data_IF_358398268523
#
_entry.id   IF_358398268523
#
_cell.length_a   1.000
_cell.length_b   1.000
_cell.length_c   1.000
_cell.angle_alpha   90.00
_cell.angle_beta   90.00
_cell.angle_gamma   90.00
#
_symmetry.space_group_name_H-M   'P 1'
#
loop_
_entity.id
_entity.type
_entity.pdbx_description
1 polymer ?
#
# COMPACT_ATOMS: atom_id res chain seq x y z
N UNK A 1 5.77 20.47 15.37
CA UNK A 1 5.76 18.80 14.93
C UNK A 1 7.44 18.07 15.07
N UNK A 2 7.51 17.19 16.30
CA UNK A 2 8.33 16.93 16.15
C UNK A 2 8.43 15.27 15.49
N UNK A 3 8.94 14.90 14.16
CA UNK A 3 9.05 13.53 13.31
C UNK A 3 10.17 13.03 13.79
N UNK A 4 10.32 11.97 14.86
CA UNK A 4 11.61 10.91 14.94
C UNK A 4 11.47 10.70 14.27
N UNK A 5 12.57 10.24 12.89
CA UNK A 5 12.66 9.58 12.13
C UNK A 5 12.97 8.31 12.75
N UNK A 6 12.14 7.20 12.83
CA UNK A 6 12.21 5.76 13.50
C UNK A 6 13.62 4.66 12.47
N UNK A 7 13.59 5.51 11.75
CA UNK A 7 14.99 4.60 10.35
C UNK A 7 16.00 4.15 10.82
N UNK A 8 16.72 4.39 11.60
CA UNK A 8 18.23 4.38 12.06
C UNK A 8 18.11 4.03 13.71
N UNK A 9 18.62 2.18 13.47
CA UNK A 9 18.65 1.55 14.60
C UNK A 9 17.89 0.61 15.03
N UNK A 10 16.39 1.01 15.14
CA UNK A 10 15.15 0.54 15.43
C UNK A 10 15.14 -0.64 14.71
N UNK A 11 14.71 -1.65 15.51
CA UNK A 11 13.91 -3.47 15.21
C UNK A 11 13.11 -3.26 14.23
N UNK A 12 12.03 -2.46 14.29
CA UNK A 12 10.77 -1.63 13.68
C UNK A 12 11.18 -1.06 12.20
N UNK A 13 12.37 -0.68 11.95
CA UNK A 13 13.18 -0.05 10.54
C UNK A 13 12.34 -1.30 9.42
N UNK A 14 12.25 -2.08 9.48
CA UNK A 14 11.73 -3.02 8.09
C UNK A 14 9.95 -3.00 8.39
N UNK A 15 9.36 -2.48 9.49
CA UNK A 15 8.03 -1.96 9.23
C UNK A 15 7.34 -0.57 8.64
N UNK A 16 6.44 -0.70 7.96
CA UNK A 16 6.20 0.49 7.95
C UNK A 16 5.46 1.48 8.63
N UNK A 17 5.78 1.58 9.72
CA UNK A 17 5.53 2.23 10.80
C UNK A 17 6.19 3.79 11.08
N UNK A 18 5.11 4.40 11.56
CA UNK A 18 5.54 6.03 12.02
C UNK A 18 5.44 6.16 13.45
N UNK A 19 5.96 6.64 14.43
CA UNK A 19 5.74 7.06 15.63
C UNK A 19 6.20 8.74 15.62
N UNK A 20 4.91 9.19 16.19
CA UNK A 20 5.01 10.83 16.46
C UNK A 20 4.34 11.37 17.98
N UNK A 21 4.91 12.09 18.52
CA UNK A 21 3.52 12.93 19.52
C UNK A 21 3.05 14.13 18.80
N UNK A 22 1.85 14.05 19.15
CA UNK A 22 0.49 14.94 18.71
C UNK A 22 0.05 15.81 20.22
N UNK A 23 0.17 16.53 20.41
CA UNK A 23 -0.37 17.43 21.56
C UNK A 23 -0.26 16.57 23.05
N UNK A 24 0.94 15.71 23.32
CA UNK A 24 1.38 15.28 24.55
C UNK A 24 0.94 13.78 24.27
N UNK A 25 0.09 13.42 23.04
CA UNK A 25 -0.17 12.06 23.00
C UNK A 25 0.89 11.42 21.82
N UNK A 26 1.20 9.95 21.86
CA UNK A 26 1.64 9.25 21.37
C UNK A 26 1.09 8.84 20.01
N UNK A 27 0.83 8.89 19.17
CA UNK A 27 0.16 8.60 17.66
C UNK A 27 1.21 7.74 17.02
N UNK A 28 0.67 6.51 16.65
CA UNK A 28 1.45 5.70 15.42
C UNK A 28 0.51 5.48 14.63
N UNK A 29 1.03 5.37 12.92
CA UNK A 29 0.62 5.36 11.76
C UNK A 29 1.16 4.03 10.94
N UNK A 30 0.40 3.54 11.26
CA UNK A 30 0.54 1.94 10.47
C UNK A 30 0.19 1.81 9.23
N UNK A 31 0.93 1.93 8.27
CA UNK A 31 1.07 2.08 6.56
C UNK A 31 1.53 0.54 6.05
N UNK A 32 1.26 -0.84 7.26
CA UNK A 32 1.49 -1.95 6.72
C UNK A 32 0.37 -2.16 6.05
N UNK A 33 0.47 -3.10 4.92
CA UNK A 33 -0.56 -3.72 3.93
C UNK A 33 -0.73 -5.05 4.69
N UNK A 34 -1.41 -4.95 5.40
CA UNK A 34 -2.41 -6.53 6.22
C UNK A 34 -1.73 -6.27 7.46
N UNK A 35 -1.59 -7.62 8.20
CA UNK A 35 -1.68 -7.66 9.79
C UNK A 35 -0.22 -8.71 9.78
N UNK A 36 0.63 -8.96 9.22
CA UNK A 36 1.62 -9.65 9.24
C UNK A 36 3.06 -8.26 9.30
N UNK A 37 3.45 -9.14 10.53
CA UNK A 37 4.31 -7.87 11.12
C UNK A 37 6.42 -8.91 10.95
N UNK A 38 7.26 -8.31 10.59
CA UNK A 38 8.43 -8.73 10.81
C UNK A 38 8.96 -8.97 11.87
N UNK A 39 8.17 -7.87 13.30
CA UNK A 39 8.77 -8.51 14.88
C UNK A 39 7.36 -8.09 15.53
N UNK A 40 6.44 -8.75 15.43
CA UNK A 40 5.14 -8.66 16.34
C UNK A 40 5.49 -8.24 17.53
N UNK A 41 6.32 -8.74 18.00
CA UNK A 41 6.74 -8.28 19.79
C UNK A 41 7.23 -6.70 19.73
N UNK A 42 7.41 -6.55 18.66
CA UNK A 42 7.97 -5.20 18.95
C UNK A 42 6.73 -4.19 18.80
N UNK A 43 6.30 -4.78 17.54
CA UNK A 43 4.94 -3.75 17.50
C UNK A 43 4.03 -3.68 18.54
N UNK A 44 3.48 -5.16 19.03
CA UNK A 44 2.58 -4.86 20.08
C UNK A 44 3.43 -4.02 20.87
N UNK A 45 4.66 -4.33 21.42
CA UNK A 45 4.69 -2.89 22.51
C UNK A 45 4.56 -1.66 22.18
N UNK A 46 4.64 -1.04 21.05
CA UNK A 46 5.04 -0.02 20.68
C UNK A 46 3.32 0.11 20.55
N UNK A 47 2.19 -0.36 20.03
CA UNK A 47 0.91 -0.38 20.66
C UNK A 47 0.40 -0.43 21.83
N UNK A 48 0.86 -0.73 22.57
CA UNK A 48 0.37 -1.09 23.70
C UNK A 48 0.83 0.56 24.52
N UNK A 49 2.05 1.52 24.04
CA UNK A 49 2.53 2.83 24.06
C UNK A 49 1.87 3.73 23.76
N UNK A 50 0.90 3.19 22.63
CA UNK A 50 0.60 4.24 21.90
C UNK A 50 -0.59 4.71 22.65
N UNK A 51 -1.19 5.89 22.11
CA UNK A 51 -2.49 6.36 22.35
C UNK A 51 -3.48 6.58 21.49
N UNK A 52 -3.14 5.99 20.69
CA UNK A 52 -3.51 6.11 19.51
C UNK A 52 -3.19 5.08 18.34
N UNK A 53 -3.47 4.18 16.99
CA UNK A 53 -3.00 3.77 16.46
C UNK A 53 -3.52 4.22 14.80
N UNK A 54 -3.15 4.70 14.10
CA UNK A 54 -4.14 4.77 12.93
C UNK A 54 -3.73 3.77 11.99
N UNK A 55 -3.88 2.63 11.70
CA UNK A 55 -4.08 1.49 10.61
C UNK A 55 -4.69 1.38 9.49
N UNK A 56 -3.51 1.57 8.47
CA UNK A 56 -3.95 1.54 6.99
C UNK A 56 -5.41 0.44 6.49
N UNK A 57 -4.22 -1.01 7.05
CA UNK A 57 -5.69 -1.91 6.36
C UNK A 57 -6.08 -2.40 7.38
N UNK A 58 -7.07 -1.67 7.70
CA UNK A 58 -8.00 -1.55 9.17
C UNK A 58 -9.03 -2.95 9.11
N UNK A 59 -9.64 -3.60 9.55
CA UNK A 59 -10.52 -4.83 10.02
C UNK A 59 -10.21 -4.45 11.43
N UNK A 60 -12.07 -4.20 11.23
CA UNK A 60 -12.67 -4.68 13.17
C UNK A 60 -12.16 -5.64 13.62
N UNK A 61 -12.68 -6.88 12.93
CA UNK A 61 -12.59 -8.17 12.91
C UNK A 61 -11.49 -8.98 13.87
N UNK A 62 -10.21 -8.32 12.58
CA UNK A 62 -8.94 -8.91 12.56
C UNK A 62 -8.09 -8.10 14.08
N UNK A 63 -8.95 -6.66 13.92
CA UNK A 63 -8.27 -5.59 15.50
C UNK A 63 -8.51 -6.54 16.50
N UNK A 64 -9.86 -7.00 16.87
CA UNK A 64 -9.94 -7.67 18.12
C UNK A 64 -8.71 -8.82 18.33
N UNK A 65 -8.18 -9.50 17.25
CA UNK A 65 -6.93 -10.57 17.83
C UNK A 65 -6.28 -9.65 18.73
N UNK A 66 -6.04 -8.38 18.92
CA UNK A 66 -4.36 -8.17 19.57
C UNK A 66 -5.40 -8.25 20.98
N UNK A 67 -3.72 -8.47 21.58
CA UNK A 67 -3.94 -8.19 23.36
C UNK A 67 -4.55 -7.10 24.22
N UNK A 68 -5.05 -7.00 25.01
CA UNK A 68 -5.20 -6.12 25.97
C UNK A 68 -5.90 -4.91 25.60
N UNK A 69 -5.91 -3.77 25.74
CA UNK A 69 -6.52 -2.28 24.91
C UNK A 69 -6.08 -1.70 24.14
N UNK A 70 -5.42 -2.74 22.97
CA UNK A 70 -4.86 -2.25 21.83
C UNK A 70 -6.08 -1.66 21.12
N UNK A 71 -6.97 -2.68 20.78
CA UNK A 71 -8.23 -2.90 19.96
C UNK A 71 -8.85 -1.49 20.22
N UNK A 72 -8.90 -1.12 21.15
CA UNK A 72 -9.47 0.30 21.58
C UNK A 72 -9.56 1.59 21.14
N UNK A 73 -7.76 1.46 20.98
CA UNK A 73 -6.55 2.41 20.08
C UNK A 73 -7.04 2.39 18.56
N UNK A 74 -7.06 1.56 18.00
CA UNK A 74 -6.88 1.26 16.53
C UNK A 74 -8.06 2.22 15.98
N UNK A 75 -7.72 3.02 14.83
CA UNK A 75 -8.84 4.23 14.69
C UNK A 75 -8.22 3.64 12.51
N UNK A 76 -9.01 3.37 11.53
CA UNK A 76 -9.07 3.46 10.73
C UNK A 76 -8.09 4.57 9.81
N UNK A 77 -6.93 4.32 9.15
CA UNK A 77 -6.74 5.41 8.62
C UNK A 77 -6.93 5.72 6.94
N UNK A 78 -7.18 4.93 6.29
CA UNK A 78 -7.77 4.82 5.56
C UNK A 78 -6.72 4.60 4.23
N UNK A 79 -6.52 4.61 3.04
CA UNK A 79 -5.48 4.59 1.72
C UNK A 79 -4.93 5.66 2.07
N UNK A 80 -3.72 5.91 1.98
CA UNK A 80 -2.50 6.55 1.81
C UNK A 80 -1.95 6.78 0.69
N UNK A 81 -3.04 7.19 -0.39
CA UNK A 81 -2.09 7.54 -1.41
C UNK A 81 -1.61 9.01 -1.25
N UNK A 82 -0.44 9.20 -2.02
CA UNK A 82 -0.11 10.84 -2.43
C UNK A 82 -1.03 11.34 -2.95
N UNK A 83 -1.51 12.52 -2.14
CA UNK A 83 -2.60 13.28 -2.20
C UNK A 83 -1.53 14.71 -2.56
N UNK A 84 -1.81 15.83 -3.09
CA UNK A 84 -1.54 16.72 -3.01
C UNK A 84 -2.37 17.89 -2.41
N UNK A 85 -1.72 19.01 -1.39
CA UNK A 85 -2.12 19.71 -0.72
C UNK A 85 -1.69 20.95 -0.55
N UNK A 86 -2.68 22.25 -0.70
CA UNK A 86 -1.60 23.36 -0.64
C UNK A 86 -0.88 23.63 0.61
N UNK A 87 0.48 23.94 0.67
CA UNK A 87 1.74 23.49 1.49
C UNK A 87 2.37 22.59 2.10
N UNK A 88 2.06 21.01 0.74
CA UNK A 88 2.47 20.08 0.46
C UNK A 88 4.39 20.16 0.70
N UNK A 89 4.93 20.03 1.45
CA UNK A 89 6.57 19.54 1.15
C UNK A 89 6.88 19.11 -0.22
N UNK A 90 6.12 18.36 -0.81
CA UNK A 90 5.96 18.00 -2.03
C UNK A 90 5.72 18.99 -3.43
N UNK A 91 4.59 20.45 -2.91
CA UNK A 91 4.78 21.62 -4.03
C UNK A 91 5.54 22.35 -3.63
N UNK A 92 6.58 22.61 -2.53
CA UNK A 92 7.94 23.76 -2.29
C UNK A 92 9.20 22.51 -3.19
N UNK A 93 9.02 21.37 -3.98
CA UNK A 93 10.29 21.29 -4.60
C UNK A 93 9.62 21.59 -6.01
N UNK A 94 8.70 22.62 -6.19
CA UNK A 94 8.24 22.67 -7.64
C UNK A 94 9.03 24.07 -7.92
N UNK A 95 10.35 24.50 -7.66
CA UNK A 95 10.87 25.54 -7.92
C UNK A 95 11.36 25.39 -9.53
N UNK A 96 11.59 26.51 -10.17
CA UNK A 96 11.91 26.23 -11.81
C UNK A 96 13.27 25.23 -12.20
N UNK A 97 14.31 25.20 -11.07
CA UNK A 97 15.51 24.90 -11.11
C UNK A 97 15.26 23.44 -10.65
N UNK A 98 14.26 22.97 -10.07
CA UNK A 98 13.81 21.16 -9.66
C UNK A 98 12.77 20.44 -10.89
N UNK A 99 12.24 21.32 -11.79
CA UNK A 99 11.41 21.06 -13.00
C UNK A 99 12.18 20.98 -13.90
N UNK A 100 13.39 21.59 -14.12
CA UNK A 100 14.18 21.68 -15.21
C UNK A 100 15.41 20.40 -14.83
N UNK A 101 15.61 20.07 -14.01
CA UNK A 101 16.42 19.24 -13.37
C UNK A 101 15.20 17.09 -13.70
N UNK A 102 14.41 17.95 -13.48
CA UNK A 102 13.68 16.54 -13.12
C UNK A 102 13.03 15.99 -14.79
N UNK A 103 12.68 17.15 -15.93
CA UNK A 103 12.98 17.17 -16.96
C UNK A 103 13.97 16.30 -17.82
N UNK A 104 15.13 16.58 -16.90
CA UNK A 104 16.60 16.25 -17.73
C UNK A 104 16.85 14.95 -16.95
N UNK A 105 16.17 14.39 -16.22
CA UNK A 105 16.34 13.21 -15.35
C UNK A 105 15.78 12.01 -15.55
N UNK A 106 14.38 12.53 -16.17
CA UNK A 106 13.12 11.75 -16.32
C UNK A 106 12.73 10.68 -15.18
N UNK A 107 13.01 11.22 -13.74
CA UNK A 107 13.04 10.41 -12.81
C UNK A 107 11.92 10.41 -11.37
N UNK A 108 11.02 11.45 -11.78
CA UNK A 108 10.60 11.83 -10.80
C UNK A 108 9.21 12.09 -11.49
N UNK A 109 7.87 11.59 -10.81
CA UNK A 109 6.53 12.31 -11.44
C UNK A 109 5.87 12.55 -10.39
N UNK A 110 5.72 13.37 -10.01
CA UNK A 110 4.52 14.03 -8.65
C UNK A 110 3.01 14.03 -8.59
N UNK A 111 2.26 13.70 -7.80
CA UNK A 111 0.62 13.20 -7.94
C UNK A 111 -0.20 13.80 -9.00
N UNK A 112 0.52 15.18 -8.96
CA UNK A 112 -0.61 15.92 -9.76
C UNK A 112 -0.26 15.89 -11.16
N UNK A 113 0.81 15.01 -11.73
CA UNK A 113 0.67 14.47 -12.97
C UNK A 113 -0.22 13.63 -13.54
N UNK A 114 -0.31 13.25 -12.51
CA UNK A 114 -1.34 11.53 -12.90
C UNK A 114 -2.99 12.44 -12.54
N UNK A 115 -3.10 13.54 -11.73
CA UNK A 115 -4.23 14.05 -11.66
C UNK A 115 -4.87 14.55 -12.96
N UNK A 116 -5.80 13.77 -13.53
CA UNK A 116 -6.42 13.84 -14.89
C UNK A 116 -7.71 14.82 -14.69
N UNK A 117 -8.02 16.23 -15.42
CA UNK A 117 -8.83 16.62 -15.20
C UNK A 117 -9.78 15.89 -16.14
N UNK A 118 -11.21 15.19 -15.82
CA UNK A 118 -12.12 14.80 -16.34
C UNK A 118 -12.37 15.70 -17.52
N UNK A 119 -12.25 16.00 -18.42
CA UNK A 119 -12.36 16.92 -19.68
C UNK A 119 -13.50 16.54 -20.73
N UNK A 120 -13.67 15.27 -20.84
CA UNK A 120 -14.30 14.72 -21.96
C UNK A 120 -14.34 13.28 -21.33
N UNK A 121 -15.89 12.40 -21.55
CA UNK A 121 -15.74 11.02 -21.40
C UNK A 121 -15.46 10.76 -23.00
N UNK A 122 -14.74 9.28 -23.18
CA UNK A 122 -13.95 9.28 -24.64
C UNK A 122 -15.63 8.36 -25.06
N UNK A 123 -16.41 8.26 -26.26
CA UNK A 123 -17.36 8.07 -26.62
C UNK A 123 -17.25 5.91 -26.88
N UNK A 124 -16.36 5.56 -26.57
CA UNK A 124 -15.74 4.26 -26.42
C UNK A 124 -15.02 4.30 -24.86
N UNK A 125 -15.60 4.02 -23.65
CA UNK A 125 -14.17 4.12 -22.46
C UNK A 125 -13.86 2.45 -22.96
N UNK A 126 -12.34 2.87 -22.25
CA UNK A 126 -11.22 1.40 -22.09
C UNK A 126 -11.21 1.05 -21.27
N UNK A 127 -11.24 -0.02 -20.50
CA UNK A 127 -10.76 -0.83 -19.27
C UNK A 127 -9.38 -1.44 -19.21
N UNK A 128 -8.63 -0.80 -18.36
CA UNK A 128 -7.49 -1.06 -17.88
C UNK A 128 -6.95 -2.24 -16.86
N UNK A 129 -6.77 -2.87 -16.86
CA UNK A 129 -6.61 -4.36 -15.83
C UNK A 129 -5.07 -4.47 -15.83
N UNK A 130 -4.05 -4.11 -14.91
CA UNK A 130 -2.98 -4.37 -14.83
C UNK A 130 -3.01 -4.78 -13.06
N UNK A 131 -2.28 -6.04 -12.79
CA UNK A 131 -1.85 -6.90 -11.97
C UNK A 131 -0.65 -7.37 -12.07
N UNK A 132 -0.30 -7.82 -10.69
CA UNK A 132 0.84 -8.75 -10.24
C UNK A 132 0.20 -10.03 -9.40
N UNK A 133 0.88 -11.27 -9.74
CA UNK A 133 0.42 -12.36 -8.78
C UNK A 133 1.32 -12.53 -7.51
N UNK A 134 1.25 -12.72 -6.66
CA UNK A 134 2.06 -12.86 -5.31
C UNK A 134 2.49 -14.83 -5.47
N UNK A 135 3.77 -14.41 -5.05
CA UNK A 135 4.25 -16.08 -4.92
C UNK A 135 4.23 -16.68 -3.24
N UNK A 136 3.32 -17.70 -3.44
CA UNK A 136 2.61 -17.76 -2.18
C UNK A 136 3.60 -18.72 -1.73
N UNK A 137 4.96 -19.22 -2.54
CA UNK A 137 6.55 -19.96 -1.82
C UNK A 137 7.12 -19.10 -1.89
N UNK A 138 7.02 -17.90 -1.41
CA UNK A 138 8.06 -17.33 -1.14
C UNK A 138 8.50 -17.38 0.17
N UNK A 139 10.26 -17.59 0.33
CA UNK A 139 10.19 -18.00 1.58
C UNK A 139 9.89 -17.35 3.31
N UNK A 140 9.81 -16.35 2.40
CA UNK A 140 9.49 -15.54 4.13
C UNK A 140 7.76 -15.39 4.45
N UNK A 141 7.17 -15.75 3.19
CA UNK A 141 5.55 -16.24 3.74
C UNK A 141 5.50 -17.39 4.24
N UNK A 142 6.11 -18.40 4.01
CA UNK A 142 6.09 -19.85 4.37
C UNK A 142 6.21 -20.09 5.63
N UNK A 143 6.72 -19.31 6.46
CA UNK A 143 5.84 -19.05 8.00
C UNK A 143 4.74 -18.97 8.34
N UNK A 144 3.60 -18.19 7.70
CA UNK A 144 2.36 -18.12 7.09
C UNK A 144 1.53 -19.16 6.38
N UNK A 145 0.83 -19.56 6.97
CA UNK A 145 -0.06 -20.53 5.99
C UNK A 145 -1.29 -19.69 5.89
N UNK A 146 -1.43 -19.26 6.81
CA UNK A 146 -2.80 -18.11 6.36
C UNK A 146 -2.52 -17.31 5.54
N UNK A 147 -1.51 -16.97 5.14
CA UNK A 147 -1.61 -15.54 4.26
C UNK A 147 -0.70 -16.54 3.28
N UNK A 148 -0.43 -17.78 3.06
CA UNK A 148 -0.13 -18.49 1.73
C UNK A 148 -1.59 -18.74 0.99
N UNK A 149 -2.60 -18.72 2.45
CA UNK A 149 -3.61 -19.21 1.38
C UNK A 149 -4.89 -18.18 0.73
N UNK A 150 -4.61 -16.99 1.67
CA UNK A 150 -4.81 -15.75 1.06
C UNK A 150 -4.25 -15.26 -0.30
N UNK A 151 -3.17 -15.33 -0.71
CA UNK A 151 -2.19 -15.26 -1.36
C UNK A 151 -2.79 -15.93 -2.47
N UNK A 152 -2.96 -17.43 -2.70
CA UNK A 152 -3.47 -18.04 -3.55
C UNK A 152 -4.93 -17.88 -3.84
N UNK A 153 -5.63 -17.90 -3.17
CA UNK A 153 -6.80 -16.88 -3.32
C UNK A 153 -7.26 -15.44 -3.96
N UNK A 154 -5.96 -14.68 -3.55
CA UNK A 154 -6.24 -13.48 -4.48
C UNK A 154 -5.60 -14.04 -5.53
N UNK A 155 -4.65 -14.49 -6.01
CA UNK A 155 -3.96 -14.88 -7.26
C UNK A 155 -4.90 -15.39 -8.49
N UNK A 156 -5.89 -16.58 -7.67
CA UNK A 156 -7.12 -16.84 -8.57
C UNK A 156 -8.16 -16.01 -9.08
N UNK A 157 -8.51 -15.07 -7.93
CA UNK A 157 -9.51 -14.18 -8.00
C UNK A 157 -9.24 -13.39 -9.14
N UNK A 158 -7.51 -12.50 -9.24
CA UNK A 158 -7.02 -11.74 -10.02
C UNK A 158 -6.85 -12.41 -11.66
N UNK A 159 -6.56 -14.10 -11.65
CA UNK A 159 -6.53 -14.54 -12.79
C UNK A 159 -8.17 -14.61 -13.45
N UNK A 160 -8.87 -15.10 -12.62
CA UNK A 160 -10.48 -15.45 -13.04
C UNK A 160 -10.83 -14.23 -13.54
N UNK A 161 -10.67 -12.81 -12.96
CA UNK A 161 -11.23 -11.29 -13.39
C UNK A 161 -10.65 -10.85 -14.85
N UNK A 162 -9.29 -11.26 -14.93
CA UNK A 162 -8.72 -11.21 -15.87
C UNK A 162 -9.66 -11.64 -17.17
N UNK A 163 -9.11 -12.89 -17.00
CA UNK A 163 -10.52 -13.82 -18.34
C UNK A 163 -11.56 -13.17 -18.46
N UNK A 164 -12.14 -12.98 -17.14
CA UNK A 164 -13.30 -12.35 -17.57
C UNK A 164 -13.60 -10.84 -17.74
N UNK A 165 -12.96 -10.26 -17.72
CA UNK A 165 -12.83 -9.08 -18.62
C UNK A 165 -12.07 -8.77 -19.95
N UNK A 166 -11.38 -10.11 -20.05
CA UNK A 166 -11.08 -10.03 -21.13
C UNK A 166 -12.31 -10.62 -22.64
N UNK A 167 -12.83 -11.39 -21.84
CA UNK A 167 -13.86 -12.25 -22.36
C UNK A 167 -15.71 -11.16 -22.58
N UNK A 168 -15.57 -10.83 -21.60
CA UNK A 168 -16.45 -9.17 -21.97
C UNK A 168 -16.27 -8.31 -23.16
N UNK A 169 -15.14 -7.77 -22.88
CA UNK A 169 -15.03 -6.38 -23.55
C UNK A 169 -13.53 -6.77 -24.56
N UNK A 170 -13.36 -7.71 -25.27
CA UNK A 170 -12.11 -7.87 -26.04
C UNK A 170 -11.55 -6.56 -26.81
N UNK A 171 -12.63 -5.48 -27.31
CA UNK A 171 -12.26 -4.79 -28.20
C UNK A 171 -11.63 -3.19 -27.49
N UNK A 172 -12.10 -3.71 -26.05
CA UNK A 172 -12.20 -2.32 -25.03
C UNK A 172 -11.11 -2.70 -23.90
N UNK A 173 -10.86 -4.02 -23.60
CA UNK A 173 -10.04 -4.42 -22.67
C UNK A 173 -8.57 -4.23 -22.99
N UNK A 174 -7.80 -3.68 -21.85
CA UNK A 174 -6.36 -3.78 -22.05
C UNK A 174 -5.69 -4.01 -20.87
N UNK A 175 -4.98 -5.43 -20.48
CA UNK A 175 -4.62 -5.77 -19.33
C UNK A 175 -3.59 -6.87 -19.59
N UNK A 176 -3.64 -7.59 -18.14
CA UNK A 176 -2.49 -8.65 -18.12
C UNK A 176 -2.00 -8.86 -16.68
N UNK A 177 -0.91 -9.64 -16.07
CA UNK A 177 -0.32 -9.63 -15.24
C UNK A 177 0.98 -9.54 -15.73
N UNK A 178 1.25 -8.92 -14.75
CA UNK A 178 3.30 -8.71 -14.38
C UNK A 178 3.72 -9.87 -14.59
N UNK A 179 4.86 -9.85 -15.38
CA UNK A 179 5.89 -10.77 -15.70
C UNK A 179 6.53 -11.20 -14.74
N UNK A 180 6.42 -12.05 -14.02
CA UNK A 180 7.39 -12.76 -12.88
C UNK A 180 7.50 -14.66 -13.29
N UNK A 181 7.76 -15.01 -12.29
CA UNK A 181 8.41 -16.53 -12.27
C UNK A 181 6.76 -17.28 -11.86
N UNK A 182 6.54 -16.41 -11.03
CA UNK A 182 4.97 -16.83 -10.43
C UNK A 182 3.91 -16.63 -11.41
N UNK A 183 3.76 -15.51 -12.21
CA UNK A 183 3.04 -15.75 -12.99
C UNK A 183 3.06 -16.38 -14.34
N UNK A 184 4.39 -16.74 -14.84
CA UNK A 184 4.54 -17.76 -15.48
C UNK A 184 4.15 -18.79 -15.36
N UNK A 185 4.31 -19.39 -13.85
CA UNK A 185 3.46 -20.64 -13.51
C UNK A 185 2.37 -20.51 -13.41
N UNK A 186 1.16 -19.90 -13.14
CA UNK A 186 0.72 -19.77 -12.48
C UNK A 186 -0.88 -19.22 -13.85
N UNK A 187 -0.56 -18.40 -14.54
CA UNK A 187 -0.68 -18.10 -16.19
C UNK A 187 0.04 -18.11 -16.67
N UNK A 188 0.29 -19.47 -17.76
CA UNK A 188 0.66 -19.44 -18.77
C UNK A 188 0.11 -19.22 -19.89
N UNK A 189 0.57 -18.34 -20.49
CA UNK A 189 0.27 -18.17 -22.24
C UNK A 189 -0.20 -18.61 -22.96
#
# INVERSE_FOLDING_TARGET
LQVQDVRQGNPLAREALLETEIDGRTVVFDLMDGYFYNDPAAVLALFHRADVVFKRSFSAEKNRQFPGDIPAKLRPLGLNYYVTCPGSPLEAERSAKSRLKQWALSTRCYPQDFEARLTRVRKKPRILFLTRLWDPEEPAVQQYPDLQAEWRQVNADRIELLHRLQAAFPEQFTGGVSDSACARRLCPE
#
